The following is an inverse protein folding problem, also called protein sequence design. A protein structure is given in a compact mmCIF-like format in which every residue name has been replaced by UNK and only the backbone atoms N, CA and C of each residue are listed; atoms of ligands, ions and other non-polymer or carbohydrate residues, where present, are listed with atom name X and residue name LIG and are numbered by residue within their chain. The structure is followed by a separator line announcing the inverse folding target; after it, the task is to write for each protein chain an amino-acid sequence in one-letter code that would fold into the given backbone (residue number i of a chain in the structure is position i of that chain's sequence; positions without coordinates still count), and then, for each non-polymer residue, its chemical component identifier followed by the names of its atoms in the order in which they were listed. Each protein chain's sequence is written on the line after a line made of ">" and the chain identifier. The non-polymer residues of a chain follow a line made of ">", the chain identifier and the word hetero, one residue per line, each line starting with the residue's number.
data_IF_467802960069
#
_entry.id   IF_467802960069
#
_cell.length_a   1.000
_cell.length_b   1.000
_cell.length_c   1.000
_cell.angle_alpha   90.00
_cell.angle_beta   90.00
_cell.angle_gamma   90.00
#
_symmetry.space_group_name_H-M   'P 1'
#
loop_
_entity.id
_entity.type
_entity.pdbx_description
1 polymer ?
#
# COMPACT_ATOMS: atom_id res chain seq x y z
N UNK A 1 -27.65 4.56 -0.85
CA UNK A 1 -27.24 5.23 -1.47
C UNK A 1 -27.39 4.77 -3.26
N UNK A 2 -26.84 5.64 -4.09
CA UNK A 2 -27.49 5.63 -5.66
C UNK A 2 -26.30 5.19 -6.22
N UNK A 3 -24.81 5.47 -5.87
CA UNK A 3 -24.32 4.52 -6.56
C UNK A 3 -23.87 5.39 -8.19
N UNK A 4 -23.88 6.68 -7.71
CA UNK A 4 -23.83 7.68 -9.03
C UNK A 4 -22.52 8.42 -8.30
N UNK A 5 -21.68 8.97 -9.27
CA UNK A 5 -20.49 9.66 -9.15
C UNK A 5 -21.75 11.50 -8.69
N UNK A 6 -21.10 11.97 -7.70
CA UNK A 6 -21.75 13.35 -6.84
C UNK A 6 -20.80 14.62 -7.09
N UNK A 7 -19.46 14.17 -8.03
CA UNK A 7 -18.20 15.00 -8.19
C UNK A 7 -17.43 14.85 -8.06
N UNK A 8 -16.38 15.37 -8.82
CA UNK A 8 -15.06 15.27 -9.05
C UNK A 8 -13.54 16.53 -8.02
N UNK A 9 -13.14 15.65 -8.08
CA UNK A 9 -12.34 16.58 -7.31
C UNK A 9 -10.79 16.90 -8.27
N UNK A 10 -10.35 17.94 -8.17
CA UNK A 10 -9.23 18.44 -9.30
C UNK A 10 -7.73 18.15 -8.58
N UNK A 11 -7.12 17.20 -9.06
CA UNK A 11 -5.93 16.59 -9.20
C UNK A 11 -4.43 17.23 -9.69
N UNK A 12 -3.23 16.53 -10.16
CA UNK A 12 -2.37 16.90 -10.61
C UNK A 12 -2.89 16.02 -12.09
N UNK A 13 -1.58 15.61 -12.95
CA UNK A 13 -1.34 15.20 -14.15
C UNK A 13 -1.27 13.62 -13.11
N UNK A 14 -1.40 12.72 -14.27
CA UNK A 14 -1.35 11.45 -13.70
C UNK A 14 -1.49 10.96 -12.25
N UNK A 15 -2.79 10.86 -11.90
CA UNK A 15 -2.97 10.55 -10.36
C UNK A 15 -2.75 9.00 -9.94
N UNK A 16 -2.12 8.68 -9.05
CA UNK A 16 -1.74 7.75 -8.59
C UNK A 16 -2.54 6.97 -7.89
N UNK A 17 -2.25 6.47 -6.35
CA UNK A 17 -2.65 6.09 -4.94
C UNK A 17 -3.16 7.49 -4.58
N UNK A 18 -3.91 7.04 -3.62
CA UNK A 18 -4.17 8.34 -2.48
C UNK A 18 -4.55 7.46 -1.64
N UNK A 19 -4.81 8.48 -0.46
CA UNK A 19 -5.11 8.61 0.89
C UNK A 19 -5.93 9.07 1.61
N UNK A 20 -6.65 8.84 2.40
CA UNK A 20 -7.81 9.81 3.45
C UNK A 20 -7.11 9.93 4.65
N UNK A 21 -7.40 11.00 5.04
CA UNK A 21 -6.98 11.01 6.35
C UNK A 21 -7.83 10.48 7.85
N UNK A 22 -7.44 10.12 8.89
CA UNK A 22 -8.28 9.38 9.76
C UNK A 22 -9.62 10.45 9.55
N UNK A 23 -10.00 11.38 10.02
CA UNK A 23 -11.04 12.52 10.17
C UNK A 23 -12.07 12.75 8.88
N UNK A 24 -11.69 11.72 7.72
CA UNK A 24 -12.12 12.29 6.33
C UNK A 24 -12.24 13.60 6.06
N UNK A 25 -11.36 14.60 6.72
CA UNK A 25 -11.11 16.11 5.79
C UNK A 25 -10.71 16.06 5.03
N UNK A 26 -9.58 15.22 4.78
CA UNK A 26 -8.11 15.64 3.69
C UNK A 26 -8.57 14.47 2.68
N UNK A 27 -7.95 14.81 1.51
CA UNK A 27 -7.25 13.66 0.71
C UNK A 27 -6.07 14.16 0.00
N UNK A 28 -5.11 12.89 0.28
CA UNK A 28 -4.19 13.02 -0.35
C UNK A 28 -3.53 12.43 -1.70
N UNK A 29 -3.26 12.88 -2.60
CA UNK A 29 -3.02 11.96 -4.34
C UNK A 29 -1.83 11.98 -4.30
N UNK A 30 -1.09 10.94 -5.02
CA UNK A 30 0.26 11.12 -5.37
C UNK A 30 0.12 11.63 -6.95
N UNK A 31 0.60 12.60 -7.79
CA UNK A 31 0.64 12.89 -9.14
C UNK A 31 1.94 12.46 -9.61
N UNK A 32 1.96 11.29 -10.71
CA UNK A 32 3.51 10.57 -10.92
C UNK A 32 3.98 11.85 -11.84
N UNK A 33 3.20 12.40 -12.74
CA UNK A 33 3.98 13.19 -13.71
C UNK A 33 4.63 14.45 -13.58
N UNK A 34 3.83 14.96 -12.17
CA UNK A 34 4.61 16.17 -11.63
C UNK A 34 5.22 16.07 -10.41
N UNK A 35 5.75 15.05 -9.86
CA UNK A 35 6.45 14.77 -8.86
C UNK A 35 5.71 15.24 -7.54
N UNK A 36 4.68 15.13 -7.37
CA UNK A 36 3.80 16.33 -6.27
C UNK A 36 3.19 15.14 -5.45
N UNK A 37 2.59 15.40 -4.46
CA UNK A 37 1.12 15.20 -3.60
C UNK A 37 0.39 16.44 -3.39
N UNK A 38 -0.76 16.05 -4.53
CA UNK A 38 -1.89 16.78 -3.65
C UNK A 38 -3.00 17.02 -2.74
N UNK A 39 -3.05 17.95 -1.90
CA UNK A 39 -3.93 17.69 -0.94
C UNK A 39 -4.99 18.57 -0.70
N UNK A 40 -6.45 17.60 -0.91
CA UNK A 40 -7.44 18.21 -1.14
C UNK A 40 -8.35 18.64 -0.19
N UNK A 41 -9.51 19.34 0.45
CA UNK A 41 -10.02 19.93 1.44
C UNK A 41 -11.49 18.58 0.88
N UNK A 42 -11.80 18.24 1.61
CA UNK A 42 -13.10 17.10 1.00
C UNK A 42 -14.37 17.92 0.82
N UNK A 43 -14.62 18.87 1.95
CA UNK A 43 -15.80 19.73 2.29
C UNK A 43 -15.87 20.84 1.06
N UNK A 44 -14.75 21.76 0.34
CA UNK A 44 -14.79 22.73 -0.39
C UNK A 44 -14.63 21.91 -1.53
N UNK A 45 -13.88 20.72 -1.86
CA UNK A 45 -13.41 20.12 -2.81
C UNK A 45 -12.62 20.65 -3.68
N UNK A 46 -11.54 21.44 -2.88
CA UNK A 46 -10.33 22.37 -3.47
C UNK A 46 -9.11 21.92 -3.38
N UNK A 47 -7.98 22.03 -4.24
CA UNK A 47 -6.39 21.83 -3.56
C UNK A 47 -6.80 23.48 -2.91
N UNK A 48 -5.79 22.42 -1.33
CA UNK A 48 -5.43 23.20 -0.38
C UNK A 48 -3.41 23.26 -0.36
N UNK A 49 -2.82 22.39 -1.25
CA UNK A 49 -1.59 22.77 -0.76
C UNK A 49 -0.83 21.66 -2.28
N UNK A 50 0.18 21.30 -2.67
CA UNK A 50 0.84 20.87 -3.39
C UNK A 50 2.48 20.55 -2.57
N UNK A 51 2.61 19.62 -2.50
CA UNK A 51 3.71 19.07 -2.15
C UNK A 51 4.77 18.21 -2.92
N UNK A 52 6.18 19.20 -2.48
CA UNK A 52 7.20 18.50 -3.68
C UNK A 52 7.70 17.22 -3.53
N UNK A 53 7.93 15.93 -3.84
CA UNK A 53 8.51 14.95 -3.55
C UNK A 53 9.64 14.35 -4.34
N UNK A 54 9.84 13.14 -4.47
CA UNK A 54 10.71 12.47 -5.53
C UNK A 54 9.91 12.24 -6.63
N UNK A 55 10.72 11.88 -7.68
CA UNK A 55 9.93 11.27 -8.92
C UNK A 55 9.42 10.14 -9.03
N UNK A 56 8.00 9.94 -9.59
CA UNK A 56 7.53 8.89 -9.93
C UNK A 56 6.47 8.72 -8.65
N UNK A 57 5.87 9.72 -7.72
CA UNK A 57 4.86 9.34 -6.45
C UNK A 57 4.24 8.18 -6.45
N UNK A 58 3.89 7.60 -5.80
CA UNK A 58 2.92 5.99 -5.90
C UNK A 58 2.37 5.59 -4.19
N UNK A 59 3.26 4.90 -3.76
CA UNK A 59 2.54 5.02 -2.49
C UNK A 59 1.93 5.67 -1.38
N UNK A 60 0.98 5.72 -0.90
CA UNK A 60 0.45 6.79 -0.17
C UNK A 60 -0.06 6.19 0.97
N UNK A 61 0.23 6.80 2.18
CA UNK A 61 -0.31 6.01 3.41
C UNK A 61 -0.44 6.98 4.68
N UNK A 62 -1.68 7.19 5.48
CA UNK A 62 -1.20 8.35 6.54
C UNK A 62 -1.01 7.27 7.72
N UNK A 63 -0.44 8.23 8.75
CA UNK A 63 -0.48 7.58 9.80
C UNK A 63 -1.71 7.00 10.91
N UNK A 64 -1.87 6.17 11.91
CA UNK A 64 -3.21 5.98 12.77
C UNK A 64 -3.25 7.18 13.17
N UNK A 65 -2.44 7.91 14.05
CA UNK A 65 -2.68 9.03 14.71
C UNK A 65 -3.35 10.39 13.78
N UNK A 66 -2.92 10.79 12.39
CA UNK A 66 -3.16 11.30 11.36
C UNK A 66 -1.77 12.19 11.28
N UNK A 67 -1.02 12.10 12.03
CA UNK A 67 -0.24 13.07 11.89
C UNK A 67 0.99 13.41 10.41
N UNK A 68 1.56 12.12 10.21
CA UNK A 68 1.90 12.09 9.28
C UNK A 68 1.80 11.28 7.86
N UNK A 69 2.09 12.00 6.61
CA UNK A 69 1.89 11.18 5.52
C UNK A 69 2.90 10.34 5.19
N UNK A 70 2.78 9.82 4.57
CA UNK A 70 4.03 8.79 3.69
C UNK A 70 4.03 8.56 2.86
N UNK A 71 4.60 8.92 1.63
CA UNK A 71 4.44 9.16 0.01
C UNK A 71 5.87 8.40 -0.31
N UNK A 72 5.27 7.06 -1.20
CA UNK A 72 7.19 6.39 -1.84
C UNK A 72 6.75 6.97 -3.24
N UNK A 73 8.73 7.33 -3.74
CA UNK A 73 8.57 7.59 -4.98
C UNK A 73 9.21 6.62 -5.64
N UNK A 74 9.16 6.25 -6.93
CA UNK A 74 9.72 4.69 -7.45
C UNK A 74 10.99 5.55 -7.97
N UNK A 75 10.97 6.36 -8.88
CA UNK A 75 12.58 6.56 -9.73
C UNK A 75 13.52 6.98 -8.55
N UNK A 76 13.09 7.60 -7.57
CA UNK A 76 14.08 8.34 -6.59
C UNK A 76 14.65 6.94 -5.50
N UNK A 77 13.58 6.32 -4.98
CA UNK A 77 13.58 5.11 -4.19
C UNK A 77 14.00 5.97 -2.85
N UNK A 78 12.88 6.21 -2.56
CA UNK A 78 12.34 7.09 -1.35
C UNK A 78 11.05 6.66 -0.75
N UNK A 79 10.83 6.79 0.73
CA UNK A 79 9.50 7.24 1.28
C UNK A 79 9.72 8.61 1.99
N UNK A 80 8.83 9.45 1.57
CA UNK A 80 8.86 10.82 1.82
C UNK A 80 8.15 10.78 2.91
N UNK A 81 8.36 11.47 4.56
CA UNK A 81 7.80 11.36 5.37
C UNK A 81 6.93 12.92 5.37
N UNK A 82 5.61 13.23 5.23
CA UNK A 82 5.04 14.82 5.53
C UNK A 82 4.35 14.68 6.68
N UNK A 83 4.70 16.02 6.82
CA UNK A 83 3.38 16.45 8.54
C UNK A 83 2.44 16.83 7.72
N UNK A 84 1.59 16.35 8.22
CA UNK A 84 -0.21 16.60 7.93
C UNK A 84 -0.55 17.99 8.14
N UNK A 85 0.17 18.86 9.31
CA UNK A 85 0.04 19.96 9.72
C UNK A 85 0.54 21.07 9.10
N UNK A 86 1.68 21.34 8.87
CA UNK A 86 2.19 21.96 7.81
C UNK A 86 3.01 21.50 6.41
N UNK A 87 1.86 20.29 5.91
CA UNK A 87 2.40 20.00 4.55
C UNK A 87 3.89 20.36 4.39
N UNK A 88 4.76 19.79 5.06
CA UNK A 88 6.06 19.98 4.80
C UNK A 88 6.85 18.38 5.07
N UNK A 89 7.89 18.19 3.94
CA UNK A 89 8.49 16.91 3.94
C UNK A 89 9.53 17.13 5.26
N UNK A 90 9.48 16.15 6.10
CA UNK A 90 10.19 16.27 7.60
C UNK A 90 11.27 15.02 7.38
N UNK A 91 10.96 14.28 6.53
CA UNK A 91 12.28 12.97 6.69
C UNK A 91 12.03 12.38 5.28
N UNK A 92 13.18 11.94 4.33
CA UNK A 92 13.60 11.18 3.23
C UNK A 92 14.03 10.09 3.71
N UNK A 93 13.66 9.02 3.33
CA UNK A 93 14.42 7.45 3.87
C UNK A 93 14.62 6.83 2.74
N UNK A 94 15.78 6.46 2.68
CA UNK A 94 16.06 5.42 1.23
C UNK A 94 15.50 4.27 1.49
N UNK A 95 15.04 3.64 0.69
CA UNK A 95 14.63 2.22 0.61
C UNK A 95 15.27 1.48 -0.48
N UNK A 96 14.64 0.39 -1.30
CA UNK A 96 15.12 -0.86 -2.46
C UNK A 96 14.31 0.31 -3.12
N UNK A 97 14.95 -0.29 -4.78
CA UNK A 97 14.68 0.22 -5.93
C UNK A 97 13.09 0.20 -6.13
N UNK A 98 12.10 0.84 -6.84
CA UNK A 98 10.39 0.91 -7.44
C UNK A 98 9.67 0.66 -6.15
N UNK A 99 9.92 1.83 -4.78
CA UNK A 99 8.50 1.45 -3.60
C UNK A 99 7.33 2.02 -4.08
N UNK A 100 6.54 0.62 -4.03
CA UNK A 100 5.19 1.42 -4.92
C UNK A 100 3.80 1.05 -3.44
N UNK A 101 4.40 0.55 -2.10
CA UNK A 101 3.29 0.82 -1.37
C UNK A 101 3.90 1.15 0.31
N UNK A 102 3.10 1.30 0.95
CA UNK A 102 3.69 1.70 2.32
C UNK A 102 1.97 1.43 2.96
N UNK A 103 2.74 0.85 4.41
CA UNK A 103 1.52 0.47 5.28
C UNK A 103 2.30 0.58 6.75
N UNK A 104 0.99 1.26 7.74
CA UNK A 104 1.33 1.38 9.07
C UNK A 104 0.62 0.46 9.72
N UNK A 105 1.48 -0.11 10.77
CA UNK A 105 1.11 -0.89 11.62
C UNK A 105 -0.30 -0.37 12.38
N UNK A 106 -1.25 -0.76 12.61
CA UNK A 106 -2.43 -0.10 13.27
C UNK A 106 -1.86 0.75 14.97
N UNK A 107 -1.09 0.33 15.18
CA UNK A 107 -0.15 0.87 16.62
C UNK A 107 0.10 1.84 16.41
N UNK A 108 0.97 2.33 14.81
CA UNK A 108 1.79 3.06 14.55
C UNK A 108 3.06 2.73 15.04
N UNK A 109 3.58 1.59 15.11
CA UNK A 109 4.92 1.26 15.93
C UNK A 109 5.69 1.16 14.87
N UNK A 110 5.23 0.83 13.92
CA UNK A 110 6.26 0.37 12.27
C UNK A 110 5.32 1.20 11.20
N UNK A 111 6.43 1.39 10.00
CA UNK A 111 5.96 1.31 8.55
C UNK A 111 6.18 0.59 7.87
N UNK A 112 5.45 -0.28 6.89
CA UNK A 112 6.02 -1.13 6.09
C UNK A 112 6.47 -0.84 4.52
N UNK A 113 7.17 -0.61 3.70
CA UNK A 113 7.56 -0.03 2.11
C UNK A 113 7.74 -0.94 1.57
N UNK A 114 7.13 -1.53 0.36
CA UNK A 114 7.44 -2.27 -0.41
C UNK A 114 8.43 -1.73 -1.27
N UNK A 115 9.51 -2.26 -2.00
CA UNK A 115 10.31 -2.04 -3.00
C UNK A 115 9.95 -3.27 -4.23
N UNK A 116 9.41 -3.25 -5.04
CA UNK A 116 8.69 -3.74 -6.60
C UNK A 116 10.16 -4.10 -7.11
N UNK A 117 10.82 -3.95 -8.06
CA UNK A 117 12.28 -4.33 -8.08
C UNK A 117 13.05 -4.60 -8.03
N UNK A 118 13.25 -4.02 -6.07
CA UNK A 118 14.05 -4.30 -4.91
C UNK A 118 14.22 -5.41 -4.47
N UNK A 119 12.64 -6.43 -4.78
CA UNK A 119 12.23 -7.27 -3.92
C UNK A 119 12.09 -7.41 -2.55
N UNK A 120 11.96 -6.80 -2.00
CA UNK A 120 11.88 -6.64 -0.67
C UNK A 120 10.90 -5.82 -0.01
N UNK A 121 10.83 -6.11 1.30
CA UNK A 121 9.70 -4.76 2.19
C UNK A 121 10.86 -4.10 3.34
N UNK A 122 10.95 -3.11 3.26
CA UNK A 122 11.32 -2.35 3.86
C UNK A 122 10.71 -2.05 5.83
N UNK A 123 11.37 -2.25 6.70
CA UNK A 123 10.21 -2.12 8.23
C UNK A 123 11.38 -0.98 8.69
N UNK A 124 10.03 0.44 9.06
CA UNK A 124 10.78 1.60 9.27
C UNK A 124 10.39 2.21 10.48
N UNK A 125 11.70 2.48 10.95
CA UNK A 125 10.19 3.08 12.91
C UNK A 125 9.87 4.70 12.07
N UNK A 126 8.77 4.70 12.40
CA UNK A 126 8.48 6.21 11.96
C UNK A 126 8.91 7.33 12.97
N UNK A 127 9.14 6.80 14.32
CA UNK A 127 9.77 7.69 15.06
C UNK A 127 11.26 8.38 14.28
N UNK A 128 12.16 7.39 14.77
CA UNK A 128 13.43 7.71 13.91
C UNK A 128 13.89 7.93 12.45
N UNK A 129 12.69 7.82 11.38
CA UNK A 129 12.91 7.67 10.09
C UNK A 129 14.26 6.21 9.70
N UNK A 130 14.14 5.03 10.78
CA UNK A 130 15.56 4.72 10.52
C UNK A 130 14.69 3.03 10.20
N UNK A 131 15.57 2.57 8.68
CA UNK A 131 15.17 1.46 8.51
C UNK A 131 15.80 0.72 9.50
N UNK A 132 14.96 -0.71 10.08
CA UNK A 132 15.09 -1.13 10.61
C UNK A 132 15.46 -2.98 10.42
N UNK A 133 14.86 -3.24 9.78
CA UNK A 133 15.28 -4.10 9.03
C UNK A 133 14.49 -4.35 7.20
N UNK A 134 15.05 -5.27 6.83
CA UNK A 134 14.59 -5.45 5.26
C UNK A 134 13.84 -7.00 4.98
N UNK A 135 12.58 -7.70 4.63
CA UNK A 135 12.43 -8.66 4.23
C UNK A 135 12.71 -8.68 3.12
N UNK A 136 13.32 -10.08 2.76
CA UNK A 136 13.41 -10.34 1.12
C UNK A 136 12.46 -11.61 1.23
N UNK A 137 12.15 -12.45 0.11
CA UNK A 137 11.62 -13.53 -0.57
C UNK A 137 12.17 -14.57 -1.24
N UNK A 138 11.82 -15.24 -0.84
CA UNK A 138 12.55 -16.62 -1.73
C UNK A 138 11.20 -17.70 -1.57
N UNK A 139 10.95 -17.72 -3.16
CA UNK A 139 9.87 -19.13 -3.25
C UNK A 139 10.93 -19.78 -4.27
N UNK A 140 10.59 -21.15 -3.72
CA UNK A 140 11.43 -22.12 -4.17
C UNK A 140 10.84 -22.18 -5.65
N UNK A 141 11.64 -22.45 -6.90
CA UNK A 141 11.20 -22.82 -8.22
C UNK A 141 11.09 -21.49 -8.91
N UNK A 142 11.01 -20.15 -8.27
CA UNK A 142 10.96 -18.65 -9.19
C UNK A 142 12.62 -17.93 -8.62
N UNK A 143 12.90 -17.57 -10.16
CA UNK A 143 13.76 -16.26 -9.95
C UNK A 143 13.66 -15.20 -8.96
N UNK A 144 14.52 -14.57 -8.36
CA UNK A 144 14.54 -13.20 -7.51
C UNK A 144 13.54 -12.42 -8.57
N UNK A 145 14.16 -11.93 -9.53
CA UNK A 145 13.14 -10.87 -10.80
C UNK A 145 11.95 -10.88 -10.86
N UNK A 146 11.46 -12.20 -10.17
CA UNK A 146 9.98 -12.53 -10.50
C UNK A 146 9.35 -12.57 -9.27
N UNK A 147 10.10 -11.90 -8.40
CA UNK A 147 9.25 -11.63 -7.02
C UNK A 147 9.39 -10.11 -6.77
N UNK A 148 7.84 -9.70 -7.07
CA UNK A 148 7.93 -8.31 -6.78
C UNK A 148 6.80 -7.77 -6.28
N UNK A 149 7.52 -7.23 -4.91
CA UNK A 149 6.55 -6.70 -3.75
C UNK A 149 5.71 -5.52 -4.06
N UNK A 150 4.34 -5.59 -3.91
CA UNK A 150 3.82 -4.61 -4.28
C UNK A 150 2.74 -4.30 -3.16
N UNK A 151 1.42 -4.63 -2.83
CA UNK A 151 0.47 -4.18 -2.11
C UNK A 151 1.19 -5.04 -0.36
N UNK A 152 0.43 -4.37 0.61
CA UNK A 152 0.81 -4.70 1.64
C UNK A 152 -0.91 -4.75 3.06
N UNK A 153 -1.06 -5.35 3.38
CA UNK A 153 -1.88 -5.85 4.34
C UNK A 153 -1.59 -6.13 5.51
N UNK A 154 -1.89 -5.33 6.67
CA UNK A 154 -1.29 -5.97 8.10
C UNK A 154 -2.31 -5.87 9.20
N UNK A 155 -2.80 -6.67 9.41
CA UNK A 155 -3.97 -7.33 10.80
C UNK A 155 -3.72 -5.82 11.75
N UNK A 156 -5.04 -5.63 12.34
CA UNK A 156 -5.10 -4.20 13.52
C UNK A 156 -4.42 -4.88 14.72
N UNK A 157 -4.56 -6.07 14.82
CA UNK A 157 -3.62 -6.48 15.86
C UNK A 157 -2.60 -6.63 15.94
N UNK A 158 -1.48 -6.74 14.63
CA UNK A 158 -0.07 -6.39 13.90
C UNK A 158 0.39 -7.70 14.15
N UNK A 159 -0.27 -9.05 14.18
CA UNK A 159 0.37 -9.92 14.35
C UNK A 159 0.51 -10.48 12.73
N UNK A 160 0.09 -10.30 11.82
CA UNK A 160 0.30 -10.99 10.83
C UNK A 160 0.19 -9.74 9.78
N UNK A 161 1.33 -10.01 8.56
CA UNK A 161 1.72 -9.19 7.37
C UNK A 161 1.31 -9.66 6.36
N UNK A 162 0.47 -9.11 5.43
CA UNK A 162 0.38 -10.25 4.06
C UNK A 162 1.16 -9.10 2.89
N UNK A 163 2.13 -9.45 2.16
CA UNK A 163 2.75 -9.08 1.19
C UNK A 163 2.44 -9.31 -0.36
N UNK A 164 1.78 -9.01 -1.15
CA UNK A 164 1.55 -9.19 -2.62
C UNK A 164 2.76 -9.43 -3.63
N UNK A 165 3.32 -10.26 -3.97
CA UNK A 165 4.62 -10.45 -4.71
C UNK A 165 4.18 -10.36 -6.19
N UNK A 166 3.33 -9.74 -6.81
CA UNK A 166 3.33 -9.49 -8.40
C UNK A 166 3.29 -10.81 -8.91
N UNK A 167 3.85 -11.13 -9.99
CA UNK A 167 4.22 -11.74 -11.13
C UNK A 167 4.68 -13.37 -10.12
N UNK A 168 5.40 -13.03 -8.94
CA UNK A 168 5.06 -14.47 -8.64
C UNK A 168 3.73 -15.21 -8.05
N UNK A 169 2.47 -14.57 -8.38
CA UNK A 169 1.65 -15.46 -8.02
C UNK A 169 1.27 -15.53 -6.42
N UNK A 170 1.68 -14.80 -5.75
CA UNK A 170 2.47 -15.26 -4.32
C UNK A 170 1.73 -14.16 -3.71
N UNK A 171 0.91 -14.53 -2.26
CA UNK A 171 1.16 -13.75 -1.51
C UNK A 171 1.82 -14.25 -0.05
N UNK A 172 2.84 -13.24 0.35
CA UNK A 172 4.04 -13.98 1.36
C UNK A 172 2.36 -13.39 2.99
N UNK A 173 2.73 -14.67 3.86
CA UNK A 173 2.35 -14.26 5.24
C UNK A 173 3.52 -13.75 5.70
N UNK A 174 3.19 -12.87 6.97
CA UNK A 174 4.85 -12.55 7.31
C UNK A 174 4.46 -12.51 9.12
N UNK A 175 5.27 -12.91 10.10
CA UNK A 175 4.72 -12.85 11.34
C UNK A 175 5.27 -11.43 11.60
N UNK A 176 4.08 -10.73 11.95
CA UNK A 176 4.64 -9.53 12.47
C UNK A 176 5.46 -8.80 13.97
N UNK A 177 5.97 -9.42 14.12
CA UNK A 177 6.45 -9.39 15.12
C UNK A 177 8.22 -9.72 15.09
N UNK A 178 8.39 -10.99 14.18
CA UNK A 178 9.80 -11.32 14.12
C UNK A 178 9.97 -11.12 12.65
N UNK A 179 9.13 -10.28 12.05
CA UNK A 179 9.16 -10.32 10.27
C UNK A 179 9.73 -11.12 9.96
N UNK A 180 9.63 -12.56 10.00
CA UNK A 180 9.83 -13.61 9.17
C UNK A 180 8.69 -14.18 8.93
N UNK A 181 8.68 -14.82 6.89
CA UNK A 181 8.00 -14.91 5.70
C UNK A 181 7.45 -16.84 6.71
N UNK A 182 6.14 -16.82 7.30
CA UNK A 182 5.51 -18.15 7.69
C UNK A 182 4.85 -18.92 6.43
N UNK A 183 4.66 -18.31 5.54
CA UNK A 183 4.14 -18.99 4.48
C UNK A 183 3.85 -18.14 3.03
N UNK A 184 4.04 -19.13 2.28
CA UNK A 184 3.26 -18.85 1.03
C UNK A 184 1.87 -18.97 0.10
N UNK A 185 1.02 -18.25 0.39
CA UNK A 185 -0.36 -18.53 -0.76
C UNK A 185 0.01 -18.28 -2.02
N UNK A 186 -0.57 -19.52 -2.68
CA UNK A 186 -0.44 -19.78 -4.46
C UNK A 186 -2.04 -18.57 -4.49
N UNK A 187 -2.05 -17.60 -5.31
CA UNK A 187 -3.13 -16.67 -5.67
C UNK A 187 -3.46 -16.40 -7.42
N UNK A 188 -4.32 -15.59 -7.91
CA UNK A 188 -4.15 -15.72 -9.50
C UNK A 188 -3.11 -14.88 -10.23
N UNK A 189 -2.63 -14.65 -10.90
CA UNK A 189 -1.84 -14.37 -11.69
C UNK A 189 -1.55 -13.11 -12.05
N UNK A 190 -0.35 -12.26 -11.38
CA UNK A 190 -0.01 -10.96 -11.10
C UNK A 190 -0.99 -10.05 -10.20
N UNK A 191 -0.67 -10.68 -8.46
CA UNK A 191 -1.54 -10.52 -7.75
C UNK A 191 -0.68 -8.74 -7.32
N UNK A 192 -1.61 -8.16 -7.31
CA UNK A 192 -1.43 -6.33 -6.95
C UNK A 192 -1.94 -5.93 -5.67
N UNK A 193 -3.21 -5.75 -5.36
CA UNK A 193 -3.52 -4.85 -4.18
C UNK A 193 -4.85 -5.86 -3.65
N UNK A 194 -5.05 -5.94 -1.89
CA UNK A 194 -5.81 -6.85 -1.59
C UNK A 194 -6.20 -5.70 -0.27
N UNK A 195 -7.38 -5.91 0.18
CA UNK A 195 -8.14 -5.55 1.44
C UNK A 195 -8.77 -6.39 2.34
N UNK A 196 -8.84 -5.91 3.52
CA UNK A 196 -9.34 -7.24 4.68
C UNK A 196 -10.77 -6.72 4.57
N UNK A 197 -11.63 -7.58 4.49
CA UNK A 197 -13.00 -7.45 5.35
C UNK A 197 -13.01 -7.05 6.75
N UNK A 198 -13.92 -6.02 6.38
CA UNK A 198 -14.24 -5.18 8.08
C UNK A 198 -14.32 -5.90 9.47
N UNK A 199 -14.68 -7.47 9.24
CA UNK A 199 -14.06 -7.92 10.62
C UNK A 199 -13.18 -9.07 10.50
N UNK A 200 -12.51 -8.57 9.20
CA UNK A 200 -10.78 -9.28 9.28
C UNK A 200 -10.59 -10.78 9.01
N UNK A 201 -11.89 -11.15 8.67
CA UNK A 201 -12.19 -12.87 8.61
C UNK A 201 -11.11 -13.14 6.94
N UNK A 202 -11.49 -12.25 6.32
CA UNK A 202 -11.19 -12.62 4.84
C UNK A 202 -10.18 -11.65 3.94
N UNK A 203 -9.39 -11.84 3.79
CA UNK A 203 -8.20 -11.01 2.72
C UNK A 203 -8.72 -11.15 1.53
N UNK A 204 -9.33 -10.31 0.63
CA UNK A 204 -8.97 -10.02 -0.64
C UNK A 204 -8.23 -9.48 -1.37
N UNK A 205 -7.54 -9.82 -2.65
CA UNK A 205 -6.45 -9.80 -2.88
C UNK A 205 -6.78 -9.45 -4.68
N UNK A 206 -6.50 -8.85 -5.73
CA UNK A 206 -6.92 -8.78 -6.48
C UNK A 206 -5.56 -9.17 -7.91
N UNK A 207 -5.84 -10.23 -8.85
CA UNK A 207 -5.54 -10.56 -9.23
C UNK A 207 -5.38 -10.28 -11.19
N UNK A 208 -4.31 -9.28 -11.53
CA UNK A 208 -4.60 -8.20 -12.90
C UNK A 208 -4.69 -9.02 -14.08
N UNK A 209 -3.87 -10.28 -14.34
CA UNK A 209 -3.63 -10.92 -15.60
C UNK A 209 -4.46 -12.14 -15.37
N UNK A 210 -4.82 -12.62 -14.37
CA UNK A 210 -6.00 -14.04 -14.48
C UNK A 210 -7.42 -12.96 -14.14
N UNK A 211 -7.75 -11.50 -14.07
CA UNK A 211 -8.80 -11.22 -13.62
C UNK A 211 -9.54 -11.73 -13.09
N UNK A 212 -9.49 -11.95 -12.13
CA UNK A 212 -10.16 -12.48 -10.87
C UNK A 212 -9.65 -11.37 -9.38
N UNK A 213 -10.41 -12.55 -8.37
CA UNK A 213 -9.90 -11.72 -6.84
C UNK A 213 -10.13 -13.20 -6.29
N UNK A 214 -9.07 -13.68 -5.37
CA UNK A 214 -8.99 -14.34 -4.93
C UNK A 214 -9.09 -14.21 -3.08
N UNK A 215 -9.89 -14.78 -2.57
CA UNK A 215 -10.18 -14.72 -1.26
C UNK A 215 -9.33 -15.95 0.01
N UNK A 216 -8.45 -15.01 0.68
CA UNK A 216 -7.76 -15.71 1.83
C UNK A 216 -8.38 -15.89 3.15
N UNK A 217 -8.77 -16.66 3.85
CA UNK A 217 -9.27 -17.34 4.73
C UNK A 217 -7.81 -16.81 5.90
N UNK A 218 -8.39 -15.42 6.88
CA UNK A 218 -7.26 -15.12 7.27
C UNK A 218 -6.78 -16.05 8.48
N UNK A 219 -7.84 -16.62 9.13
CA UNK A 219 -7.47 -17.95 10.19
C UNK A 219 -6.89 -18.76 10.21
N UNK A 220 -6.84 -19.44 8.64
CA UNK A 220 -6.36 -20.74 8.54
C UNK A 220 -5.71 -20.48 7.59
N UNK A 221 -5.13 -19.62 6.94
CA UNK A 221 -3.95 -19.30 5.78
C UNK A 221 -4.13 -20.08 4.81
N UNK A 222 -5.51 -19.86 4.28
CA UNK A 222 -5.66 -20.63 3.01
C UNK A 222 -6.35 -19.89 1.94
N UNK A 223 -5.99 -19.64 1.10
CA UNK A 223 -6.76 -19.48 -0.42
C UNK A 223 -8.16 -20.10 -0.64
N UNK A 224 -9.40 -19.69 -0.38
CA UNK A 224 -10.40 -20.62 0.03
C UNK A 224 -11.66 -20.37 -1.05
N UNK A 225 -11.00 -19.51 -2.00
CA UNK A 225 -12.33 -19.42 -3.22
C UNK A 225 -11.35 -18.08 -4.79
N UNK A 226 -11.96 -18.67 -5.28
CA UNK A 226 -11.61 -17.57 -6.68
C UNK A 226 -12.89 -16.81 -7.15
N UNK A 227 -12.52 -15.62 -7.44
CA UNK A 227 -14.03 -15.24 -7.93
C UNK A 227 -13.67 -13.89 -9.17
N UNK A 228 -14.17 -15.05 -10.42
CA UNK A 228 -14.13 -13.86 -11.69
C UNK A 228 -14.68 -12.34 -11.79
N UNK A 229 -13.72 -11.60 -12.17
CA UNK A 229 -14.45 -10.01 -11.90
C UNK A 229 -13.98 -9.68 -13.57
N UNK A 230 -14.72 -8.24 -13.14
CA UNK A 230 -13.54 -7.80 -14.84
C UNK A 230 -11.99 -7.67 -15.37
N UNK A 231 -11.76 -7.27 -16.44
CA UNK A 231 -10.23 -7.14 -16.72
C UNK A 231 -9.50 -6.12 -16.02
N UNK A 232 -8.34 -6.85 -15.93
CA UNK A 232 -7.20 -5.98 -15.06
C UNK A 232 -7.51 -5.36 -14.09
N UNK A 233 -8.13 -6.28 -12.68
CA UNK A 233 -8.49 -6.02 -11.47
C UNK A 233 -6.96 -5.42 -10.79
N UNK A 234 -7.17 -4.10 -10.26
CA UNK A 234 -5.68 -3.81 -9.44
C UNK A 234 -6.03 -3.62 -8.15
N UNK A 235 -6.89 -3.32 -7.43
CA UNK A 235 -6.91 -3.13 -6.19
C UNK A 235 -8.34 -3.81 -5.85
N UNK A 236 -8.90 -3.36 -4.29
CA UNK A 236 -9.82 -3.52 -3.35
C UNK A 236 -10.03 -2.69 -2.72
N UNK A 237 -11.49 -2.25 -2.59
CA UNK A 237 -11.56 -1.27 -1.38
C UNK A 237 -13.30 -1.79 -0.67
N UNK A 238 -13.61 -1.41 0.71
CA UNK A 238 -14.54 -2.13 1.31
C UNK A 238 -15.36 -0.30 1.85
N UNK A 239 -16.41 -0.44 0.81
CA UNK A 239 -17.12 1.12 1.43
C UNK A 239 -18.03 0.78 2.75
N UNK A 240 -18.27 2.41 3.19
CA UNK A 240 -18.35 2.16 4.71
C UNK A 240 -20.00 1.60 4.61
N UNK A 241 -20.58 0.83 5.78
CA UNK A 241 -21.64 0.21 6.26
C UNK A 241 -22.74 1.43 6.04
#
# INVERSE_FOLDING_TARGET
>A
KTDEIVGELPSGPDPELFTQDPTGKFVYIANENDAMVTVIDVASRAPLAQIQVGVEPEGMEVSPDGKILVCTSETTSMAHFIDTSTHEVVANVLVDSRPRFAAFKHDGSELWVSSEVGGTVAIIDPATHEVKKKISFEVPGLRSEAIQPVGINITKDGKLGFVDLGPANRVAVIDGSTHEVVKYLLVGQRVWHGAFTPDEKYLLVANGVSNDVSVIDVASLKVIKSIQVGELPWGISFGPK
#
